data_IF_679097877868
#
_entry.id   IF_679097877868
#
_cell.length_a   1.000
_cell.length_b   1.000
_cell.length_c   1.000
_cell.angle_alpha   90.00
_cell.angle_beta   90.00
_cell.angle_gamma   90.00
#
_symmetry.space_group_name_H-M   'P 1'
#
loop_
_entity.id
_entity.type
_entity.pdbx_description
1 polymer ?
#
# COMPACT_ATOMS: atom_id res chain seq x y z
N UNK A 1 -2.42 -0.11 -0.61
CA UNK A 1 -2.80 0.31 0.87
C UNK A 1 -4.32 0.49 -0.03
N UNK A 2 -5.50 0.49 1.22
CA UNK A 2 -6.66 0.32 0.44
C UNK A 2 -7.09 1.76 -0.06
N UNK A 3 -8.37 1.76 -0.66
CA UNK A 3 -8.49 3.16 -0.96
C UNK A 3 -9.31 4.28 -0.18
N UNK A 4 -9.15 4.01 1.36
CA UNK A 4 -9.44 4.65 2.26
C UNK A 4 -8.38 4.99 3.53
N UNK A 5 -7.27 4.08 3.39
CA UNK A 5 -5.79 4.76 3.75
C UNK A 5 -5.70 5.53 2.68
N UNK A 6 -5.45 5.46 1.06
CA UNK A 6 -4.99 6.38 0.04
C UNK A 6 -5.76 8.16 0.63
N UNK A 7 -7.32 7.76 0.68
CA UNK A 7 -7.86 9.20 0.65
C UNK A 7 -7.51 9.69 2.16
N UNK A 8 -7.38 8.96 3.37
CA UNK A 8 -6.56 9.76 4.92
C UNK A 8 -5.13 9.87 4.43
N UNK A 9 -4.59 9.10 3.58
CA UNK A 9 -2.97 10.07 3.71
C UNK A 9 -3.33 11.33 2.89
N UNK A 10 -4.12 11.69 1.38
CA UNK A 10 -4.33 12.81 0.92
C UNK A 10 -4.54 14.03 2.47
N UNK A 11 -5.67 13.55 2.65
CA UNK A 11 -6.22 14.00 4.05
C UNK A 11 -5.16 15.15 4.86
N UNK A 12 -4.45 14.01 5.41
CA UNK A 12 -3.48 14.28 6.27
C UNK A 12 -2.14 15.08 5.91
N UNK A 13 -2.02 14.97 4.58
CA UNK A 13 -0.39 15.24 3.84
C UNK A 13 -0.87 16.78 3.48
N UNK A 14 -2.55 17.45 3.88
CA UNK A 14 -2.25 18.97 3.80
C UNK A 14 -1.86 19.61 4.93
N UNK A 15 -1.92 18.71 6.26
CA UNK A 15 -1.60 18.99 7.71
C UNK A 15 0.15 18.57 8.29
N UNK A 16 -0.07 17.87 7.32
CA UNK A 16 1.73 16.73 7.74
C UNK A 16 3.29 16.39 7.09
N UNK A 17 3.81 16.56 6.90
CA UNK A 17 4.80 16.13 6.67
C UNK A 17 4.61 14.87 5.62
N UNK A 18 4.94 14.57 4.39
CA UNK A 18 4.85 13.55 3.46
C UNK A 18 5.39 12.16 4.45
N UNK A 19 6.70 11.97 5.11
CA UNK A 19 7.30 11.02 5.73
C UNK A 19 6.47 11.03 6.98
N UNK A 20 6.03 11.39 7.51
CA UNK A 20 5.36 10.75 8.62
C UNK A 20 3.78 10.35 8.22
N UNK A 21 3.18 11.28 7.55
CA UNK A 21 2.09 10.42 7.02
C UNK A 21 2.22 8.95 6.14
N UNK A 22 3.56 8.71 5.61
CA UNK A 22 3.64 7.63 5.06
C UNK A 22 3.98 6.56 5.94
N UNK A 23 4.95 7.21 7.60
CA UNK A 23 4.87 5.97 8.53
C UNK A 23 3.49 5.47 9.20
N UNK A 24 2.79 6.71 9.10
CA UNK A 24 0.97 6.26 9.79
C UNK A 24 0.45 5.34 8.44
N UNK A 25 0.60 5.68 7.28
CA UNK A 25 -0.06 4.40 6.61
C UNK A 25 0.27 3.39 6.42
N UNK A 26 1.93 3.01 6.42
CA UNK A 26 2.68 1.79 6.69
C UNK A 26 1.98 1.55 7.58
N UNK A 27 2.20 1.56 8.93
CA UNK A 27 1.74 1.10 9.95
C UNK A 27 0.11 0.47 10.22
N UNK A 28 -0.52 1.43 9.52
CA UNK A 28 -2.16 0.80 9.68
C UNK A 28 -2.47 0.22 8.72
N UNK A 29 -1.67 -0.18 7.39
CA UNK A 29 -1.98 -1.16 6.60
C UNK A 29 -1.26 -2.06 6.84
N UNK A 30 -0.24 -2.14 7.63
CA UNK A 30 0.75 -3.45 8.43
C UNK A 30 -0.62 -4.04 9.18
N UNK A 31 -1.21 -3.77 10.17
CA UNK A 31 -2.37 -3.25 11.13
C UNK A 31 -3.63 -4.45 10.50
N UNK A 32 -3.59 -3.87 9.30
CA UNK A 32 -4.90 -4.32 8.44
C UNK A 32 -4.82 -5.45 7.63
N UNK A 33 -3.53 -5.95 6.99
CA UNK A 33 -2.85 -6.92 6.29
C UNK A 33 -2.34 -7.75 6.48
N UNK A 34 -1.43 -7.44 7.77
CA UNK A 34 -0.22 -8.36 8.01
C UNK A 34 1.02 -7.93 7.09
N UNK A 35 2.01 -8.99 7.37
CA UNK A 35 2.74 -9.23 6.13
C UNK A 35 2.45 -10.05 4.97
N UNK A 36 2.78 -9.06 4.15
CA UNK A 36 2.41 -10.04 2.24
C UNK A 36 3.96 -10.36 1.67
N UNK A 37 4.36 -10.46 2.55
CA UNK A 37 6.11 -10.57 1.72
C UNK A 37 5.73 -12.04 1.26
N UNK A 38 5.55 -12.76 2.45
CA UNK A 38 5.64 -14.33 1.90
C UNK A 38 4.82 -14.56 0.90
N UNK A 39 3.59 -13.83 0.51
CA UNK A 39 2.27 -14.11 -0.63
C UNK A 39 2.99 -13.03 -1.60
N UNK A 40 4.53 -12.77 -1.98
CA UNK A 40 5.07 -12.16 -3.02
C UNK A 40 4.61 -10.78 -3.10
N UNK A 41 4.20 -9.62 -2.01
CA UNK A 41 3.96 -8.69 -2.15
C UNK A 41 4.73 -8.06 -1.36
N UNK A 42 6.15 -7.30 -1.81
CA UNK A 42 6.94 -6.77 -0.82
C UNK A 42 6.25 -4.99 -1.18
N UNK A 43 6.78 -4.51 -0.03
CA UNK A 43 6.59 -2.83 -0.14
C UNK A 43 7.86 -1.98 -1.20
N UNK A 44 7.23 -0.96 -1.51
CA UNK A 44 8.25 -0.37 -2.60
C UNK A 44 9.21 0.75 -1.22
N UNK A 45 10.48 1.00 -1.89
CA UNK A 45 11.45 1.80 -0.78
C UNK A 45 10.77 3.03 -0.31
N UNK A 46 10.13 3.91 -1.10
CA UNK A 46 9.13 4.79 -1.29
C UNK A 46 7.58 4.88 -0.35
N UNK A 47 7.60 5.25 0.51
CA UNK A 47 5.94 5.71 0.83
C UNK A 47 4.79 6.06 0.37
N UNK A 48 3.63 6.08 0.56
CA UNK A 48 2.63 5.86 -0.76
C UNK A 48 2.44 6.81 -1.03
N UNK A 49 2.30 7.79 -0.40
CA UNK A 49 2.00 9.55 -0.44
C UNK A 49 3.42 10.02 -1.00
N UNK A 50 4.78 9.62 -0.37
CA UNK A 50 5.80 10.10 -1.38
C UNK A 50 5.96 9.53 -2.59
N UNK A 51 5.63 8.32 -3.14
CA UNK A 51 5.48 7.47 -4.56
C UNK A 51 4.35 8.39 -4.84
N UNK A 52 3.29 8.25 -4.48
CA UNK A 52 2.18 9.17 -5.32
C UNK A 52 2.61 10.25 -6.16
N UNK A 53 3.18 11.52 -4.96
CA UNK A 53 3.54 13.00 -5.21
C UNK A 53 4.36 13.45 -6.67
N UNK A 54 5.33 11.75 -6.80
CA UNK A 54 6.37 11.39 -7.63
C UNK A 54 5.74 10.89 -8.73
N UNK A 55 5.01 9.75 -9.05
CA UNK A 55 4.20 9.44 -9.82
C UNK A 55 2.91 9.82 -10.35
N UNK A 56 2.23 10.38 -9.56
CA UNK A 56 1.04 10.60 -10.04
C UNK A 56 0.00 9.48 -9.39
N UNK A 57 0.25 8.51 -9.47
CA UNK A 57 -0.67 6.86 -9.12
C UNK A 57 -0.74 6.56 -7.74
N UNK A 58 -1.41 5.76 -7.25
CA UNK A 58 -1.54 5.09 -6.49
C UNK A 58 -2.05 3.80 -6.09
N UNK A 59 -1.22 2.84 -5.92
CA UNK A 59 -1.20 1.62 -5.55
C UNK A 59 -1.79 1.07 -4.55
N UNK A 60 -3.28 0.62 -4.83
CA UNK A 60 -4.58 0.35 -4.06
C UNK A 60 -5.05 -1.34 -4.23
N UNK A 61 -5.13 -1.76 -3.00
CA UNK A 61 -5.16 -3.46 -3.27
C UNK A 61 -6.70 -3.49 -2.30
N UNK A 62 -7.42 -4.31 -2.54
CA UNK A 62 -8.87 -4.96 -1.99
C UNK A 62 -8.63 -5.87 -1.28
N UNK A 63 -9.43 -5.54 -0.11
CA UNK A 63 -9.46 -6.55 0.86
C UNK A 63 -9.55 -7.37 0.89
N UNK A 64 -10.60 -8.17 0.61
CA UNK A 64 -10.96 -9.15 0.14
C UNK A 64 -10.09 -10.10 -1.51
N UNK A 65 -9.39 -9.82 -1.93
CA UNK A 65 -8.42 -9.66 -2.79
C UNK A 65 -7.02 -9.92 -1.93
N UNK A 66 -6.80 -9.21 -1.23
CA UNK A 66 -5.55 -9.90 0.01
C UNK A 66 -6.23 -11.53 0.66
N UNK A 67 -7.49 -11.49 1.20
CA UNK A 67 -7.99 -12.84 1.72
C UNK A 67 -7.84 -13.95 0.79
N UNK A 68 -7.81 -13.74 -0.41
CA UNK A 68 -7.86 -14.59 -1.58
C UNK A 68 -6.73 -15.04 -1.86
N UNK A 69 -5.39 -13.74 -1.72
CA UNK A 69 -4.10 -14.60 -2.23
C UNK A 69 -3.41 -15.15 -0.38
N UNK A 70 -3.92 -14.76 0.31
CA UNK A 70 -3.47 -15.76 1.50
C UNK A 70 -3.75 -16.92 1.47
N UNK A 71 -5.13 -17.42 1.07
CA UNK A 71 -5.85 -18.21 1.15
C UNK A 71 -4.67 -19.06 -0.17
N UNK A 72 -4.40 -18.74 -1.05
CA UNK A 72 -3.28 -19.20 -2.30
C UNK A 72 -4.60 -19.30 -3.53
N UNK A 73 -5.57 -18.41 -3.21
CA UNK A 73 -6.62 -19.26 -4.78
C UNK A 73 -6.13 -18.13 -5.84
N UNK A 74 -5.65 -16.73 -5.09
CA UNK A 74 -5.43 -15.42 -5.96
C UNK A 74 -3.37 -15.99 -6.25
N UNK A 75 -2.59 -16.20 -6.88
CA UNK A 75 -1.19 -16.07 -7.05
C UNK A 75 -1.07 -15.04 -7.68
N UNK A 76 0.28 -14.35 -7.49
CA UNK A 76 0.64 -13.17 -8.26
C UNK A 76 1.82 -14.20 -8.97
N UNK A 77 1.36 -13.56 -10.40
CA UNK A 77 2.25 -13.90 -11.49
C UNK A 77 3.94 -12.79 -11.79
N UNK A 78 4.77 -13.50 -11.26
CA UNK A 78 6.12 -12.62 -11.12
C UNK A 78 6.02 -11.26 -12.48
N UNK A 79 5.10 -10.49 -12.66
CA UNK A 79 5.78 -9.41 -13.36
C UNK A 79 5.14 -8.14 -13.42
N UNK A 80 5.28 -7.32 -12.27
CA UNK A 80 4.43 -5.89 -11.71
C UNK A 80 6.05 -5.72 -11.27
N UNK A 81 6.39 -4.99 -12.64
CA UNK A 81 7.73 -4.40 -12.12
C UNK A 81 6.88 -3.08 -12.29
N UNK A 82 6.67 -2.33 -11.12
CA UNK A 82 6.41 -1.25 -10.78
C UNK A 82 6.87 0.24 -11.23
N UNK A 83 6.22 0.79 -12.88
CA UNK A 83 6.40 1.66 -13.09
C UNK A 83 5.19 2.67 -12.55
#
# INVERSE_FOLDING_TARGET
MTKELIRLGMTLAHHLPLNLVDKLLVMAAYLIFGDLSRHGITRPKMGPMTLKSEIGRSAVIDVGTVGLIKKGIIKLSMYFYLL
#
